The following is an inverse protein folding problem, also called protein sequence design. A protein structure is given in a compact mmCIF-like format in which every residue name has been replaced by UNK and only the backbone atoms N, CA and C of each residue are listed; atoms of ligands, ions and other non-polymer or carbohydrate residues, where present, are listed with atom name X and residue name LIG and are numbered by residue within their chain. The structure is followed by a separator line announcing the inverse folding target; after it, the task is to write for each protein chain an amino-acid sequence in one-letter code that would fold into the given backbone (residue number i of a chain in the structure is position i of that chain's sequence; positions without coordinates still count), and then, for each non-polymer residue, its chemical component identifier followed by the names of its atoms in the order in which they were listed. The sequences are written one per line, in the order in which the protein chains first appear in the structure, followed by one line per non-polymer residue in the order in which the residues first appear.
data_IF_863999772738
#
_entry.id   IF_863999772738
#
_cell.length_a   1.000
_cell.length_b   1.000
_cell.length_c   1.000
_cell.angle_alpha   90.00
_cell.angle_beta   90.00
_cell.angle_gamma   90.00
#
_symmetry.space_group_name_H-M   'P 1'
#
loop_
_entity.id
_entity.type
_entity.pdbx_description
1 polymer ?
#
# COMPACT_ATOMS: atom_id res chain seq x y z
N UNK A 1 43.39 7.12 17.24
CA UNK A 1 41.87 6.43 17.40
C UNK A 1 41.11 7.40 16.30
N UNK A 2 40.65 6.96 15.23
CA UNK A 2 40.03 7.91 13.68
C UNK A 2 38.34 6.87 14.02
N UNK A 3 37.86 7.91 14.54
CA UNK A 3 36.09 7.61 14.50
C UNK A 3 35.34 8.20 13.45
N UNK A 4 34.88 7.16 12.75
CA UNK A 4 34.37 7.13 11.46
C UNK A 4 32.69 7.34 11.50
N UNK A 5 33.06 9.16 11.57
CA UNK A 5 31.25 9.53 11.77
C UNK A 5 30.02 9.00 10.49
N UNK A 6 29.62 8.19 10.69
CA UNK A 6 28.46 7.39 9.33
C UNK A 6 27.40 8.34 9.73
N UNK A 7 27.65 9.32 8.93
CA UNK A 7 26.32 9.98 8.70
C UNK A 7 25.01 9.28 8.32
N UNK A 8 23.95 8.92 8.91
CA UNK A 8 22.68 8.13 8.61
C UNK A 8 21.83 9.30 8.36
N UNK A 9 21.85 9.58 6.99
CA UNK A 9 21.30 9.82 5.65
C UNK A 9 19.76 9.83 5.68
N UNK A 10 18.77 9.85 6.96
CA UNK A 10 17.69 10.29 7.49
C UNK A 10 16.83 11.09 6.67
N UNK A 11 16.64 10.27 5.21
CA UNK A 11 16.03 11.07 4.37
C UNK A 11 14.39 11.25 4.86
N UNK A 12 14.16 12.73 5.58
CA UNK A 12 13.12 13.04 6.05
C UNK A 12 12.19 13.46 4.60
N UNK A 13 11.40 11.78 4.31
CA UNK A 13 9.85 11.91 3.71
C UNK A 13 9.01 12.72 3.94
N UNK A 14 9.06 14.01 3.14
CA UNK A 14 7.99 15.45 3.59
C UNK A 14 6.16 14.40 4.18
N UNK A 15 6.28 14.78 5.42
CA UNK A 15 4.73 14.67 5.75
C UNK A 15 3.84 15.85 5.37
N UNK A 16 3.79 15.56 4.01
CA UNK A 16 2.72 16.68 2.99
C UNK A 16 2.62 16.88 1.85
N UNK A 17 3.74 15.00 1.00
CA UNK A 17 3.55 15.74 -0.33
C UNK A 17 2.83 14.33 -0.53
N UNK A 18 1.43 14.09 -0.23
CA UNK A 18 0.70 12.97 -0.60
C UNK A 18 -0.04 13.27 -2.16
N UNK A 19 1.03 13.23 -3.46
CA UNK A 19 0.88 13.34 -4.52
C UNK A 19 -0.62 11.67 -4.53
N UNK A 20 -1.64 12.03 -5.15
CA UNK A 20 -2.42 10.94 -5.32
C UNK A 20 -1.87 10.01 -6.41
N UNK A 21 -1.82 8.63 -5.90
CA UNK A 21 -1.98 7.89 -6.73
C UNK A 21 -2.96 7.60 -8.05
N UNK A 22 -2.24 6.93 -9.12
CA UNK A 22 -3.55 7.09 -10.25
C UNK A 22 -3.72 5.97 -10.26
N UNK A 23 -6.11 5.55 -9.96
CA UNK A 23 -6.25 4.32 -10.33
C UNK A 23 -6.17 4.31 -11.95
N UNK A 24 -5.34 3.32 -11.99
CA UNK A 24 -5.87 2.55 -13.57
C UNK A 24 -6.59 1.27 -13.82
N UNK A 25 -6.75 0.93 -15.31
CA UNK A 25 -7.07 -0.56 -15.08
C UNK A 25 -6.03 -1.93 -14.99
N UNK A 26 -6.39 -2.90 -14.61
CA UNK A 26 -5.67 -3.87 -14.21
C UNK A 26 -5.30 -4.89 -15.47
N UNK A 27 -4.20 -3.89 -16.31
CA UNK A 27 -4.27 -4.87 -17.59
C UNK A 27 -2.84 -4.92 -17.84
N UNK A 28 -1.88 -4.79 -16.84
CA UNK A 28 -0.24 -4.73 -16.50
C UNK A 28 -0.04 -5.13 -15.35
N UNK A 29 0.74 -6.87 -15.07
CA UNK A 29 1.42 -6.36 -13.94
C UNK A 29 2.84 -5.89 -13.41
N UNK A 30 2.96 -4.83 -13.99
CA UNK A 30 3.70 -3.59 -13.67
C UNK A 30 2.95 -2.75 -12.33
N UNK A 31 1.63 -2.51 -12.46
CA UNK A 31 1.22 -2.02 -11.62
C UNK A 31 1.26 -2.52 -10.07
N UNK A 32 0.79 -1.13 -9.18
CA UNK A 32 0.24 -2.16 -7.79
C UNK A 32 -1.14 -2.68 -7.64
N UNK A 33 -1.49 -3.84 -7.98
CA UNK A 33 -2.66 -4.80 -7.44
C UNK A 33 -3.39 -4.75 -6.07
N UNK A 34 -4.55 -4.71 -5.90
CA UNK A 34 -4.79 -4.67 -4.46
C UNK A 34 -6.31 -5.29 -4.77
N UNK A 35 -6.38 -6.18 -4.11
CA UNK A 35 -7.48 -6.86 -3.45
C UNK A 35 -8.29 -7.01 -2.20
N UNK A 36 -9.20 -6.17 -2.56
CA UNK A 36 -10.15 -5.45 -1.00
C UNK A 36 -11.57 -6.20 -0.87
N UNK A 37 -12.22 -6.81 -0.02
CA UNK A 37 -13.54 -6.65 0.19
C UNK A 37 -14.36 -5.80 1.23
N UNK A 38 -14.98 -5.04 0.85
CA UNK A 38 -15.57 -4.29 1.63
C UNK A 38 -16.61 -4.65 2.47
N UNK A 39 -17.03 -4.26 3.64
CA UNK A 39 -18.25 -4.91 4.51
C UNK A 39 -19.26 -5.20 3.72
N UNK A 40 -19.74 -4.81 2.72
CA UNK A 40 -21.31 -5.03 2.08
C UNK A 40 -21.09 -5.27 0.91
N UNK A 41 -20.04 -5.31 -0.05
CA UNK A 41 -19.81 -5.26 -1.35
C UNK A 41 -19.07 -6.47 -1.56
N UNK A 42 -19.01 -7.35 -2.95
CA UNK A 42 -18.40 -8.35 -3.30
C UNK A 42 -16.98 -7.62 -3.45
N UNK A 43 -15.54 -9.05 -3.70
CA UNK A 43 -14.07 -8.39 -3.40
C UNK A 43 -14.41 -7.81 -4.94
N UNK A 44 -13.08 -6.67 -5.10
CA UNK A 44 -12.72 -5.62 -5.78
C UNK A 44 -11.47 -6.02 -5.64
N UNK A 45 -11.31 -5.55 -7.57
CA UNK A 45 -10.04 -5.67 -7.90
C UNK A 45 -9.53 -4.00 -8.15
N UNK A 46 -8.34 -3.63 -7.55
CA UNK A 46 -8.00 -2.00 -7.66
C UNK A 46 -6.64 -1.69 -8.50
N UNK A 47 -6.10 -1.41 -9.37
CA UNK A 47 -4.73 -1.40 -9.73
C UNK A 47 -4.48 0.58 -10.41
N UNK A 48 -3.16 0.43 -9.69
CA UNK A 48 -2.55 2.20 -9.06
C UNK A 48 -1.30 1.96 -9.70
N UNK A 49 -0.71 2.95 -10.35
CA UNK A 49 0.49 3.87 -10.85
C UNK A 49 0.44 5.04 -10.57
N UNK A 50 2.13 5.25 -10.14
CA UNK A 50 2.87 6.68 -9.97
C UNK A 50 2.92 6.20 -8.48
N UNK A 51 4.00 7.01 -7.84
CA UNK A 51 4.33 7.56 -6.50
C UNK A 51 3.34 8.39 -5.91
N UNK A 52 2.62 8.02 -4.72
CA UNK A 52 1.85 8.83 -4.09
C UNK A 52 1.19 7.61 -2.60
N UNK A 53 0.26 8.26 -2.02
CA UNK A 53 -0.73 7.65 -1.15
C UNK A 53 -1.83 7.51 -1.53
N UNK A 54 -3.27 6.66 -0.62
CA UNK A 54 -4.37 6.65 -1.07
C UNK A 54 -5.10 6.45 -0.24
N UNK A 55 -6.21 6.85 0.21
CA UNK A 55 -7.05 6.19 1.26
C UNK A 55 -8.05 4.93 0.26
N UNK A 56 -7.86 3.85 0.57
CA UNK A 56 -8.72 2.91 0.49
C UNK A 56 -10.11 2.97 1.15
N UNK A 57 -9.92 3.21 2.82
CA UNK A 57 -11.58 3.53 2.99
C UNK A 57 -12.42 4.63 2.55
N UNK A 58 -11.83 5.73 1.95
CA UNK A 58 -13.01 6.65 1.61
C UNK A 58 -13.15 6.29 0.18
N UNK A 59 -12.87 5.17 -0.31
CA UNK A 59 -13.02 4.81 -1.89
C UNK A 59 -14.39 4.18 -1.90
N UNK A 60 -14.83 3.63 -0.21
CA UNK A 60 -16.03 2.64 -0.52
C UNK A 60 -16.85 3.20 0.80
N UNK A 61 -16.07 4.32 1.49
CA UNK A 61 -17.07 4.73 2.44
C UNK A 61 -17.86 3.75 3.66
N UNK A 62 -17.05 2.45 4.15
CA UNK A 62 -17.24 1.40 4.59
C UNK A 62 -16.06 0.75 4.99
N UNK A 63 -15.82 0.02 6.14
CA UNK A 63 -14.48 -0.63 6.37
C UNK A 63 -14.25 -1.57 5.57
N UNK A 64 -12.92 -1.70 4.99
CA UNK A 64 -12.36 -2.83 3.80
C UNK A 64 -11.02 -3.47 4.40
N UNK A 65 -11.33 -4.58 3.90
CA UNK A 65 -10.63 -5.59 4.01
C UNK A 65 -9.65 -6.11 2.89
N UNK A 66 -8.43 -6.03 3.16
CA UNK A 66 -7.27 -6.55 1.69
C UNK A 66 -7.13 -8.15 2.08
N UNK A 67 -6.82 -8.68 0.69
CA UNK A 67 -7.37 -10.03 0.26
C UNK A 67 -5.83 -10.15 -0.02
N UNK A 68 -5.29 -9.26 -1.26
CA UNK A 68 -3.92 -9.19 -1.61
C UNK A 68 -3.37 -7.65 -2.02
N UNK A 69 -1.93 -8.02 -1.91
CA UNK A 69 -1.21 -6.77 -2.50
C UNK A 69 -0.19 -7.36 -3.10
N UNK A 70 -0.38 -7.09 -4.76
CA UNK A 70 1.07 -7.19 -5.70
C UNK A 70 1.32 -5.50 -6.14
N UNK A 71 2.51 -6.20 -5.68
CA UNK A 71 3.53 -4.72 -6.07
C UNK A 71 4.21 -4.20 -7.69
N UNK A 72 4.14 -5.23 -8.53
CA UNK A 72 4.13 -4.77 -9.74
C UNK A 72 5.31 -4.33 -9.66
N UNK A 73 5.90 -3.26 -10.37
CA UNK A 73 7.06 -2.58 -10.35
C UNK A 73 7.39 -1.61 -9.51
N UNK A 74 6.52 -1.32 -8.50
CA UNK A 74 6.49 -0.43 -7.20
C UNK A 74 7.10 -1.45 -5.81
N UNK A 75 7.75 0.12 -5.10
CA UNK A 75 7.62 -0.48 -3.83
C UNK A 75 6.09 -0.18 -3.03
N UNK A 76 5.71 -0.71 -1.94
CA UNK A 76 4.82 -0.64 -1.40
C UNK A 76 4.34 -0.81 -0.01
N UNK A 77 3.71 0.10 0.94
CA UNK A 77 3.09 -0.06 2.08
C UNK A 77 1.70 0.32 1.86
N UNK A 78 1.37 -0.15 3.35
CA UNK A 78 0.30 -0.32 3.33
C UNK A 78 -0.19 0.27 4.80
N UNK A 79 -1.04 0.89 5.26
CA UNK A 79 -1.67 1.37 6.39
C UNK A 79 -2.80 0.68 6.70
N UNK A 80 -2.94 0.10 8.23
CA UNK A 80 -4.44 -0.74 8.72
C UNK A 80 -3.58 -0.91 10.06
N UNK A 81 -4.67 -0.64 10.88
CA UNK A 81 -4.43 -1.01 12.64
C UNK A 81 -3.71 -0.03 13.30
N UNK A 82 -3.70 1.18 12.74
CA UNK A 82 -2.82 2.21 13.11
C UNK A 82 -1.76 2.30 12.92
N UNK A 83 -1.41 1.51 12.00
CA UNK A 83 -0.04 2.11 11.46
C UNK A 83 0.44 1.01 10.13
N UNK A 84 1.82 1.85 9.39
CA UNK A 84 2.82 1.36 8.31
C UNK A 84 2.81 0.01 8.12
N UNK A 85 2.42 -0.64 7.68
CA UNK A 85 2.65 -2.28 7.79
C UNK A 85 3.19 -2.00 6.14
N UNK A 86 4.38 -3.66 5.77
CA UNK A 86 5.35 -3.96 6.88
C UNK A 86 6.05 -2.60 7.83
N UNK A 87 6.78 -2.66 8.36
CA UNK A 87 7.50 -1.19 9.12
C UNK A 87 8.84 -0.66 7.53
N UNK A 88 9.06 -1.63 6.77
CA UNK A 88 9.86 -1.42 5.51
C UNK A 88 8.86 -1.77 4.67
N UNK A 89 8.97 -0.66 3.13
CA UNK A 89 8.39 -1.46 2.49
C UNK A 89 8.52 -2.22 1.47
N UNK A 90 7.25 -3.11 1.20
CA UNK A 90 7.32 -4.40 0.09
C UNK A 90 8.05 -4.03 -1.26
N UNK A 91 8.95 -5.06 -1.22
CA UNK A 91 9.62 -4.79 -2.78
C UNK A 91 8.55 -5.22 -3.83
N UNK A 92 9.82 -4.99 -5.06
CA UNK A 92 9.09 -4.97 -6.05
C UNK A 92 8.70 -6.42 -6.59
N UNK A 93 7.67 -6.52 -7.10
CA UNK A 93 6.85 -8.08 -7.78
C UNK A 93 7.11 -9.20 -6.93
N UNK A 94 6.10 -8.52 -5.87
CA UNK A 94 5.97 -9.41 -4.46
C UNK A 94 4.77 -8.93 -4.32
N UNK A 95 4.11 -10.51 -3.93
CA UNK A 95 2.75 -10.81 -3.51
C UNK A 95 2.48 -10.70 -2.01
N UNK A 96 1.79 -10.28 -1.28
CA UNK A 96 1.52 -10.45 -0.10
C UNK A 96 0.01 -10.89 -0.31
N UNK A 97 -0.30 -11.76 0.36
CA UNK A 97 -2.41 -12.23 0.77
C UNK A 97 -2.37 -12.57 2.21
N UNK A 98 -3.69 -12.01 2.22
CA UNK A 98 -4.49 -12.58 3.39
C UNK A 98 -5.63 -13.61 3.56
N UNK A 99 -6.38 -13.85 4.36
CA UNK A 99 -7.83 -14.68 4.30
C UNK A 99 -8.67 -13.11 4.44
N UNK A 100 -9.67 -13.77 3.40
CA UNK A 100 -10.69 -13.08 3.12
C UNK A 100 -11.51 -12.71 4.69
N UNK A 101 -12.30 -11.41 5.20
CA UNK A 101 -13.26 -11.42 6.01
C UNK A 101 -13.97 -12.93 6.43
N UNK A 102 -14.48 -13.07 7.64
CA UNK A 102 -13.35 -12.52 8.98
C UNK A 102 -11.77 -13.22 9.21
N UNK A 103 -11.02 -12.37 9.27
CA UNK A 103 -9.15 -12.55 9.34
C UNK A 103 -8.57 -11.93 8.89
N UNK A 104 -8.94 -11.51 7.88
CA UNK A 104 -8.07 -10.61 6.97
C UNK A 104 -7.43 -9.26 7.10
N UNK A 105 -6.92 -8.81 6.47
CA UNK A 105 -6.11 -7.02 7.70
C UNK A 105 -7.30 -6.20 6.76
N UNK A 106 -7.70 -5.13 8.07
CA UNK A 106 -8.11 -3.68 7.52
C UNK A 106 -7.23 -2.86 7.12
N UNK A 107 -7.51 -2.44 6.24
CA UNK A 107 -6.52 -1.01 5.39
C UNK A 107 -7.75 -0.30 5.46
N UNK A 108 -6.94 1.24 5.71
CA UNK A 108 -6.87 2.54 5.77
C UNK A 108 -6.66 3.24 4.22
N UNK A 109 -5.18 3.20 4.03
CA UNK A 109 -4.16 3.61 3.23
C UNK A 109 -3.36 2.88 2.15
N UNK A 110 -2.58 3.34 1.34
CA UNK A 110 -1.57 2.59 0.67
C UNK A 110 -1.34 3.48 0.01
N UNK A 111 0.21 3.17 -0.22
CA UNK A 111 1.17 4.23 -0.21
C UNK A 111 2.36 3.66 -1.22
N UNK A 112 2.57 4.37 -2.51
CA UNK A 112 3.10 3.70 -3.51
C UNK A 112 4.74 4.52 -3.60
N UNK A 113 5.80 4.27 -3.56
CA UNK A 113 7.16 4.84 -3.35
C UNK A 113 8.11 5.20 -4.24
#
# INVERSE_FOLDING_TARGET
MTVLAVAAMTAAIPAGAASATNRVSCNSDEFVRVRVHPSNFPTQTLCFANAGSMSIETLFKNPVWITEVWTGNNRVQWHGDGRWQPSTPIAKRTAFTWPNHPGGVRIDQIRIL
#
